data_IF_516856642152
#
_entry.id   IF_516856642152
#
_cell.length_a   1.000
_cell.length_b   1.000
_cell.length_c   1.000
_cell.angle_alpha   90.00
_cell.angle_beta   90.00
_cell.angle_gamma   90.00
#
_symmetry.space_group_name_H-M   'P 1'
#
loop_
_entity.id
_entity.type
_entity.pdbx_description
1 polymer ?
#
# COMPACT_ATOMS: atom_id res chain seq x y z
N UNK A 1 -8.47 13.69 4.16
CA UNK A 1 -7.89 12.59 3.91
C UNK A 1 -7.77 12.68 5.34
N UNK A 2 -7.15 13.15 6.21
CA UNK A 2 -6.79 12.94 7.58
C UNK A 2 -8.18 12.86 8.53
N UNK A 3 -9.20 13.58 8.24
CA UNK A 3 -10.52 13.24 8.92
C UNK A 3 -11.30 12.11 8.69
N UNK A 4 -10.93 11.70 7.14
CA UNK A 4 -11.81 11.32 6.89
C UNK A 4 -10.82 9.68 7.98
N UNK A 5 -9.48 9.55 7.82
CA UNK A 5 -9.37 8.66 8.83
C UNK A 5 -9.30 8.11 10.08
N UNK A 6 -9.28 9.43 10.25
CA UNK A 6 -9.74 9.52 11.95
C UNK A 6 -11.04 9.31 12.32
N UNK A 7 -12.22 9.85 11.66
CA UNK A 7 -13.98 9.86 11.57
C UNK A 7 -14.22 8.38 11.73
N UNK A 8 -13.54 7.14 10.57
CA UNK A 8 -13.58 5.94 10.42
C UNK A 8 -12.87 5.49 11.04
N UNK A 9 -12.19 5.72 12.28
CA UNK A 9 -11.41 4.84 12.73
C UNK A 9 -10.20 3.52 11.93
N UNK A 10 -9.94 4.12 11.39
CA UNK A 10 -9.20 3.36 10.11
C UNK A 10 -7.28 3.26 10.74
N UNK A 11 -7.15 2.37 10.30
CA UNK A 11 -5.76 1.67 10.89
C UNK A 11 -4.96 1.20 10.36
N UNK A 12 -5.24 1.09 9.00
CA UNK A 12 -4.55 1.17 7.79
C UNK A 12 -5.47 1.34 6.17
N UNK A 13 -4.71 2.00 5.88
CA UNK A 13 -5.33 2.75 4.33
C UNK A 13 -4.31 2.47 2.95
N UNK A 14 -4.57 2.80 1.92
CA UNK A 14 -3.54 1.90 1.08
C UNK A 14 -4.53 3.83 -0.55
N UNK A 15 -3.70 4.19 -0.98
CA UNK A 15 -4.00 5.21 -1.99
C UNK A 15 -3.48 5.11 -3.02
N UNK A 16 -4.42 5.23 -4.19
CA UNK A 16 -3.60 4.94 -5.72
C UNK A 16 -4.09 5.84 -6.68
N UNK A 17 -3.12 5.56 -7.12
CA UNK A 17 -3.00 7.02 -8.82
C UNK A 17 -2.44 8.12 -7.73
N UNK A 18 -1.82 8.37 -7.24
CA UNK A 18 -1.34 9.01 -6.27
C UNK A 18 -0.61 10.18 -6.78
N UNK A 19 0.22 10.03 -7.94
CA UNK A 19 1.25 10.96 -8.50
C UNK A 19 2.31 11.33 -8.02
N UNK A 20 2.43 11.25 -6.93
CA UNK A 20 3.42 11.55 -5.79
C UNK A 20 4.77 11.57 -6.06
N UNK A 21 5.45 12.26 -6.26
CA UNK A 21 7.00 11.92 -6.60
C UNK A 21 7.71 11.35 -5.05
N UNK A 22 8.98 10.69 -5.41
CA UNK A 22 9.14 9.92 -3.90
C UNK A 22 9.57 11.72 -3.28
N UNK A 23 10.85 12.10 -3.03
CA UNK A 23 10.79 13.48 -2.04
C UNK A 23 9.57 14.13 -1.65
N UNK A 24 8.15 13.76 -1.72
CA UNK A 24 6.91 14.36 -1.40
C UNK A 24 6.41 13.48 -0.42
N UNK A 25 6.74 12.10 -0.22
CA UNK A 25 6.48 11.30 0.60
C UNK A 25 6.84 11.59 2.04
N UNK A 26 7.50 12.17 2.66
CA UNK A 26 7.77 12.75 3.72
C UNK A 26 6.48 13.68 3.80
N UNK A 27 6.64 14.66 2.88
CA UNK A 27 5.28 15.66 3.23
C UNK A 27 3.78 15.23 3.16
N UNK A 28 3.52 14.08 2.33
CA UNK A 28 2.16 13.52 2.70
C UNK A 28 1.96 12.63 3.84
N UNK A 29 3.21 12.38 4.79
CA UNK A 29 3.42 11.34 5.79
C UNK A 29 2.93 12.49 6.74
N UNK A 30 3.38 13.92 6.72
CA UNK A 30 3.33 14.92 7.94
C UNK A 30 2.22 15.76 7.36
N UNK A 31 1.34 15.65 6.44
CA UNK A 31 0.27 16.25 5.98
C UNK A 31 -0.78 15.55 6.50
N UNK A 32 -0.65 14.29 6.18
CA UNK A 32 -1.59 13.21 7.39
C UNK A 32 -1.54 13.70 8.93
N UNK A 33 -0.60 14.14 9.14
CA UNK A 33 -0.80 14.49 11.01
C UNK A 33 -1.01 13.39 12.21
N UNK A 34 -0.63 12.01 11.56
CA UNK A 34 -1.83 11.05 11.79
C UNK A 34 -0.87 10.23 12.87
N UNK A 35 0.43 11.37 13.50
CA UNK A 35 1.43 10.75 14.90
C UNK A 35 2.16 9.96 14.31
N UNK A 36 2.46 8.95 14.77
CA UNK A 36 3.85 7.78 14.42
C UNK A 36 3.57 6.92 13.22
N UNK A 37 2.56 7.42 12.39
CA UNK A 37 1.67 6.61 11.20
C UNK A 37 2.94 6.22 10.24
N UNK A 38 3.25 5.10 10.02
CA UNK A 38 4.24 4.92 8.76
C UNK A 38 3.58 4.80 7.89
N UNK A 39 4.54 4.97 6.30
CA UNK A 39 4.21 5.03 5.23
C UNK A 39 5.25 4.39 4.34
N UNK A 40 4.85 3.36 3.53
CA UNK A 40 5.37 2.77 2.51
C UNK A 40 4.86 3.06 0.89
N UNK A 41 5.56 2.57 -0.18
CA UNK A 41 5.23 2.70 -1.59
C UNK A 41 5.29 2.15 -2.50
N UNK A 42 5.27 2.17 -3.41
CA UNK A 42 5.84 1.29 -4.97
C UNK A 42 6.42 2.54 -5.68
N UNK A 43 7.27 3.21 -5.52
CA UNK A 43 8.09 4.42 -5.44
C UNK A 43 9.48 3.98 -5.79
N UNK A 44 9.84 4.24 -7.57
CA UNK A 44 11.17 3.21 -8.14
C UNK A 44 11.93 4.35 -8.36
N UNK A 45 13.58 5.05 -8.21
CA UNK A 45 14.08 6.35 -8.42
C UNK A 45 13.26 7.33 -8.91
N UNK A 46 13.19 7.90 -10.30
CA UNK A 46 12.33 8.89 -10.63
C UNK A 46 11.08 8.59 -10.57
N UNK A 47 9.99 7.53 -10.66
CA UNK A 47 9.29 7.47 -11.05
C UNK A 47 7.90 8.19 -10.13
N UNK A 48 7.03 8.37 -10.73
CA UNK A 48 6.01 8.68 -9.87
C UNK A 48 5.24 7.82 -8.90
N UNK A 49 5.11 8.10 -7.53
CA UNK A 49 4.40 6.85 -6.77
C UNK A 49 3.01 6.83 -7.22
N UNK A 50 2.70 5.22 -7.50
CA UNK A 50 1.20 5.01 -7.80
C UNK A 50 0.35 4.63 -6.67
N UNK A 51 1.30 3.81 -5.73
CA UNK A 51 0.34 2.90 -4.44
C UNK A 51 1.47 3.66 -3.50
N UNK A 52 0.40 3.86 -2.10
CA UNK A 52 1.32 4.49 -0.74
C UNK A 52 -0.09 3.40 0.08
N UNK A 53 0.91 2.89 1.37
CA UNK A 53 0.59 2.22 2.12
C UNK A 53 0.81 3.06 3.28
N UNK A 54 -0.56 3.14 4.23
CA UNK A 54 -0.16 3.91 5.45
C UNK A 54 -1.31 2.74 6.34
N UNK A 55 -0.28 2.85 7.81
CA UNK A 55 -0.60 2.46 8.80
C UNK A 55 -0.52 2.67 10.03
N UNK A 56 -1.27 2.28 11.22
CA UNK A 56 -0.86 2.62 12.43
C UNK A 56 0.08 1.52 13.06
N UNK A 57 1.70 2.24 13.37
CA UNK A 57 2.55 0.86 13.82
C UNK A 57 2.09 0.47 15.08
N UNK A 58 1.59 1.04 16.28
CA UNK A 58 0.77 0.42 17.00
C UNK A 58 -0.30 -0.21 17.30
N UNK A 59 -1.30 -0.87 16.14
CA UNK A 59 -1.83 -2.00 15.50
C UNK A 59 -1.40 -2.81 14.72
N UNK A 60 -0.74 -2.31 13.83
CA UNK A 60 -0.08 -3.48 12.62
C UNK A 60 0.98 -3.11 12.45
N UNK A 61 1.93 -4.62 12.39
CA UNK A 61 3.04 -4.82 11.39
C UNK A 61 3.00 -5.00 9.87
N UNK A 62 3.52 -4.05 9.36
CA UNK A 62 3.12 -4.01 7.65
C UNK A 62 4.62 -4.66 7.07
N UNK A 63 4.64 -5.62 5.86
CA UNK A 63 6.13 -6.06 5.73
C UNK A 63 6.07 -6.15 4.13
N UNK A 64 6.22 -5.19 3.21
CA UNK A 64 6.12 -5.71 1.87
C UNK A 64 7.31 -6.52 1.61
N UNK A 65 6.34 -7.52 0.89
CA UNK A 65 6.79 -8.86 0.51
C UNK A 65 7.47 -9.10 -1.09
N UNK A 66 6.62 -8.42 -2.05
CA UNK A 66 6.80 -7.83 -3.46
C UNK A 66 6.12 -6.72 -3.49
N UNK A 67 6.63 -5.97 -4.65
CA UNK A 67 6.57 -4.97 -5.20
C UNK A 67 6.62 -4.51 -6.91
N UNK A 68 5.83 -3.92 -7.82
CA UNK A 68 5.95 -3.50 -8.76
C UNK A 68 4.98 -2.36 -8.90
N UNK A 69 5.58 -1.87 -10.40
CA UNK A 69 4.12 -0.66 -10.88
C UNK A 69 3.26 -0.73 -10.80
N UNK A 70 2.36 -1.67 -10.52
CA UNK A 70 1.22 -1.92 -10.71
C UNK A 70 0.56 -2.53 -9.24
N UNK A 71 1.21 -3.03 -8.61
CA UNK A 71 1.02 -3.69 -7.49
C UNK A 71 1.87 -3.45 -5.89
N UNK A 72 1.56 -3.67 -4.77
CA UNK A 72 2.70 -4.04 -3.77
C UNK A 72 1.67 -4.97 -2.90
N UNK A 73 2.37 -6.08 -2.59
CA UNK A 73 1.75 -7.43 -1.66
C UNK A 73 2.38 -7.07 -0.47
N UNK A 74 1.89 -6.82 0.56
CA UNK A 74 1.90 -6.86 2.66
C UNK A 74 1.56 -7.68 2.97
N UNK A 75 2.55 -8.30 4.20
CA UNK A 75 1.92 -9.31 4.88
C UNK A 75 1.33 -8.20 6.28
N UNK A 76 0.97 -8.03 6.38
CA UNK A 76 0.04 -7.32 7.74
C UNK A 76 -0.32 -8.01 8.74
N UNK A 77 0.03 -7.96 10.05
CA UNK A 77 0.14 -9.09 11.06
C UNK A 77 -0.40 -7.75 12.38
N UNK A 78 -1.05 -8.31 13.40
CA UNK A 78 -2.12 -7.43 14.08
C UNK A 78 -1.24 -7.35 15.12
N UNK A 79 -0.32 -6.37 15.95
CA UNK A 79 0.51 -6.82 17.36
C UNK A 79 -0.02 -7.27 18.38
N UNK A 80 -1.26 -6.98 18.60
CA UNK A 80 -1.82 -7.61 19.56
C UNK A 80 -3.03 -8.86 19.30
N UNK A 81 -2.95 -9.58 18.47
CA UNK A 81 -4.04 -10.88 17.71
C UNK A 81 -3.25 -11.48 17.16
N UNK A 82 -3.53 -12.67 17.36
CA UNK A 82 -3.09 -13.62 16.40
C UNK A 82 -3.79 -13.67 15.20
N UNK A 83 -3.43 -12.59 14.21
CA UNK A 83 -4.51 -12.30 12.94
C UNK A 83 -2.91 -11.88 12.16
N UNK A 84 -2.54 -12.60 10.53
CA UNK A 84 -2.19 -12.32 10.31
C UNK A 84 -2.90 -12.27 8.50
N UNK A 85 -2.16 -11.39 7.29
CA UNK A 85 -2.82 -11.60 6.59
C UNK A 85 -2.23 -11.15 4.91
N UNK A 86 -1.80 -11.55 3.79
CA UNK A 86 -1.51 -10.90 3.07
C UNK A 86 -2.61 -10.24 1.76
N UNK A 87 -2.29 -9.24 2.16
CA UNK A 87 -2.58 -7.91 1.17
C UNK A 87 -2.41 -7.60 -0.10
N UNK A 88 -2.89 -7.92 -1.43
CA UNK A 88 -2.31 -6.91 -2.55
C UNK A 88 -2.86 -6.29 -3.05
N UNK A 89 -2.10 -4.93 -2.73
CA UNK A 89 -2.57 -3.38 -3.09
C UNK A 89 -2.94 -3.16 -4.80
N UNK A 90 -3.22 -2.62 -5.14
CA UNK A 90 -3.14 -3.25 -6.65
C UNK A 90 -3.76 -1.53 -7.50
N UNK A 91 -2.82 -0.87 -8.56
CA UNK A 91 -3.46 -0.24 -9.67
C UNK A 91 -3.52 -0.77 -10.93
N UNK A 92 -4.18 -0.77 -11.49
CA UNK A 92 -4.14 -1.38 -12.63
C UNK A 92 -3.61 -0.80 -13.95
N UNK A 93 -2.88 -0.57 -15.40
CA UNK A 93 -2.98 0.02 -16.27
C UNK A 93 -4.02 0.39 -16.92
N UNK A 94 -4.04 1.46 -17.79
CA UNK A 94 -5.17 1.79 -18.69
C UNK A 94 -6.03 0.84 -19.35
N UNK A 95 -4.70 0.27 -20.25
CA UNK A 95 -5.31 -1.17 -21.08
C UNK A 95 -5.16 -2.68 -20.85
N UNK A 96 -5.50 -3.29 -21.10
CA UNK A 96 -5.85 -4.76 -20.82
C UNK A 96 -4.51 -5.42 -21.08
N UNK A 97 -3.87 -4.92 -22.49
CA UNK A 97 -2.56 -5.71 -22.39
C UNK A 97 -1.10 -5.13 -20.97
N UNK A 98 -1.38 -4.58 -20.87
CA UNK A 98 -0.21 -3.25 -19.85
C UNK A 98 -0.51 -4.15 -18.37
N UNK A 99 -1.95 -4.58 -18.10
CA UNK A 99 -2.77 -5.54 -16.92
C UNK A 99 -2.35 -6.85 -17.23
N UNK A 100 -1.50 -7.49 -18.04
CA UNK A 100 -1.13 -9.00 -18.11
C UNK A 100 -0.29 -9.12 -17.40
N UNK A 101 1.12 -8.33 -16.25
CA UNK A 101 1.93 -8.84 -15.56
C UNK A 101 1.09 -9.20 -14.13
N UNK A 102 0.39 -8.35 -13.77
CA UNK A 102 -0.63 -8.29 -12.81
C UNK A 102 -1.34 -9.22 -12.40
N UNK A 103 -2.33 -9.85 -13.44
CA UNK A 103 -3.01 -10.52 -13.62
C UNK A 103 -2.09 -12.15 -13.81
N UNK A 104 -0.97 -11.89 -14.26
CA UNK A 104 0.09 -13.16 -13.92
C UNK A 104 0.35 -13.71 -12.45
N UNK A 105 0.60 -12.25 -11.67
CA UNK A 105 1.17 -12.24 -10.66
C UNK A 105 0.10 -12.54 -9.29
N UNK A 106 -1.19 -11.90 -9.64
CA UNK A 106 -2.46 -12.68 -8.83
C UNK A 106 -2.77 -13.96 -9.38
N UNK A 107 -2.96 -14.78 -10.22
CA UNK A 107 -2.97 -15.81 -10.69
C UNK A 107 -1.75 -16.58 -9.74
N UNK A 108 -0.57 -16.77 -9.75
CA UNK A 108 0.96 -17.36 -9.16
C UNK A 108 0.61 -17.25 -7.71
N UNK A 109 -0.05 -15.91 -6.88
CA UNK A 109 0.00 -15.67 -4.87
C UNK A 109 -1.32 -16.57 -4.93
N UNK A 110 -2.51 -16.71 -5.84
CA UNK A 110 -3.54 -17.48 -5.20
C UNK A 110 -3.43 -18.92 -5.20
N UNK A 111 -2.50 -19.59 -5.59
CA UNK A 111 -1.99 -21.25 -5.71
C UNK A 111 -3.13 -21.58 -6.55
N UNK A 112 -2.75 -22.42 -6.54
CA UNK A 112 -3.86 -23.42 -7.81
C UNK A 112 -4.40 -23.96 -6.85
N UNK A 113 -5.83 -23.71 -6.93
CA UNK A 113 -7.14 -24.37 -6.44
C UNK A 113 -7.28 -25.97 -7.44
#
# INVERSE_FOLDING_TARGET
MRDWIKNNKLSLFSLIETKVKLDRLQSVQDGLALGDWRIISNANGDDSTRIIIGWDPGIYDVLCVHSDEQWMTCRVSAMHQNFEVLITFVYGHNTPADRRNIWQYIKQQCGNF
#
